data_IF_134425072550
#
_entry.id   IF_134425072550
#
_cell.length_a   1.000
_cell.length_b   1.000
_cell.length_c   1.000
_cell.angle_alpha   90.00
_cell.angle_beta   90.00
_cell.angle_gamma   90.00
#
_symmetry.space_group_name_H-M   'P 1'
#
loop_
_entity.id
_entity.type
_entity.pdbx_description
1 polymer ?
#
# COMPACT_ATOMS: atom_id res chain seq x y z
N UNK A 1 5.03 12.89 -7.00
CA UNK A 1 5.55 11.77 -8.04
C UNK A 1 6.99 11.43 -7.22
N UNK A 2 7.06 10.12 -6.56
CA UNK A 2 8.00 9.42 -6.57
C UNK A 2 8.30 8.96 -7.64
N UNK A 3 10.00 8.38 -7.53
CA UNK A 3 10.66 7.70 -8.67
C UNK A 3 10.90 6.39 -8.55
N UNK A 4 11.80 5.86 -9.18
CA UNK A 4 12.37 4.19 -9.03
C UNK A 4 13.59 4.59 -7.92
N UNK A 5 14.24 5.34 -7.79
CA UNK A 5 15.42 5.66 -7.28
C UNK A 5 15.23 6.01 -5.76
N UNK A 6 14.33 7.07 -5.45
CA UNK A 6 14.05 7.26 -4.49
C UNK A 6 12.96 6.05 -3.58
N UNK A 7 12.30 4.76 -4.29
CA UNK A 7 11.49 3.83 -3.78
C UNK A 7 13.02 2.96 -3.54
N UNK A 8 13.76 2.82 -4.45
CA UNK A 8 14.86 1.71 -3.74
C UNK A 8 15.74 2.19 -2.88
N UNK A 9 16.20 3.36 -2.27
CA UNK A 9 16.70 4.35 -1.59
C UNK A 9 15.92 3.52 -0.11
N UNK A 10 14.91 3.45 0.57
CA UNK A 10 14.32 2.80 1.05
C UNK A 10 14.16 1.38 1.17
N UNK A 11 13.27 0.78 0.26
CA UNK A 11 12.80 -0.39 -0.02
C UNK A 11 14.32 -1.01 -0.07
N UNK A 12 15.36 -1.32 -0.52
CA UNK A 12 16.54 -1.46 -0.79
C UNK A 12 16.32 -2.32 -2.10
N UNK A 13 17.83 -2.66 -2.82
CA UNK A 13 18.01 -3.11 -4.10
C UNK A 13 17.25 -4.56 -4.10
N UNK A 14 16.14 -4.76 -4.42
CA UNK A 14 15.42 -5.88 -4.70
C UNK A 14 14.08 -6.36 -4.41
N UNK A 15 13.76 -4.92 -3.55
CA UNK A 15 12.63 -4.64 -2.75
C UNK A 15 11.62 -3.81 -3.53
N UNK A 16 11.83 -3.71 -4.49
CA UNK A 16 11.03 -3.01 -5.84
C UNK A 16 10.73 -3.74 -7.40
N UNK A 17 9.37 -4.26 -7.39
CA UNK A 17 9.16 -4.54 -8.16
C UNK A 17 8.85 -4.04 -9.63
N UNK A 18 9.09 -4.31 -10.64
CA UNK A 18 8.77 -3.66 -11.84
C UNK A 18 7.63 -4.10 -12.67
N UNK A 19 6.97 -3.52 -13.06
CA UNK A 19 5.26 -3.88 -14.16
C UNK A 19 6.08 -4.21 -15.40
N UNK A 20 5.57 -5.03 -15.51
CA UNK A 20 5.79 -5.49 -16.84
C UNK A 20 4.82 -4.90 -17.97
N UNK A 21 5.49 -3.69 -19.21
CA UNK A 21 4.87 -3.05 -19.65
C UNK A 21 3.72 -4.02 -20.32
N UNK A 22 4.05 -4.89 -21.10
CA UNK A 22 2.86 -5.83 -21.89
C UNK A 22 2.09 -6.44 -20.88
N UNK A 23 2.55 -6.55 -19.21
CA UNK A 23 1.42 -6.92 -18.21
C UNK A 23 0.45 -5.41 -18.18
N UNK A 24 0.52 -4.61 -17.84
CA UNK A 24 -0.05 -3.70 -17.61
C UNK A 24 -0.98 -2.63 -19.21
N UNK A 25 -0.15 -3.13 -20.64
CA UNK A 25 -0.81 -2.81 -21.76
C UNK A 25 -2.19 -3.39 -21.53
N UNK A 26 -2.59 -4.73 -21.25
CA UNK A 26 -3.92 -5.07 -21.31
C UNK A 26 -4.93 -4.65 -20.34
N UNK A 27 -4.74 -4.15 -19.33
CA UNK A 27 -5.69 -3.79 -18.36
C UNK A 27 -6.15 -1.98 -18.73
N UNK A 28 -7.48 -2.46 -18.49
CA UNK A 28 -8.73 -0.88 -18.67
C UNK A 28 -8.01 0.34 -17.46
N UNK A 29 -7.05 0.46 -17.14
CA UNK A 29 -6.78 1.28 -16.33
C UNK A 29 -6.47 2.84 -17.69
N UNK A 30 -6.24 4.09 -16.87
CA UNK A 30 -6.13 5.05 -17.46
C UNK A 30 -4.52 5.45 -18.01
N UNK A 31 -3.92 5.81 -19.26
CA UNK A 31 -2.59 5.27 -19.99
C UNK A 31 -1.41 6.04 -18.93
N UNK A 32 -1.85 7.02 -18.06
CA UNK A 32 -0.72 7.18 -17.88
C UNK A 32 -0.01 6.87 -16.65
N UNK A 33 -1.24 6.06 -15.74
CA UNK A 33 -0.83 5.05 -14.07
C UNK A 33 -0.38 3.97 -15.16
N UNK A 34 -0.65 4.08 -16.27
CA UNK A 34 0.46 1.86 -16.90
C UNK A 34 1.64 2.47 -16.77
N UNK A 35 1.78 3.90 -17.45
CA UNK A 35 3.48 4.43 -17.36
C UNK A 35 4.24 4.60 -16.41
N UNK A 36 3.18 5.04 -15.14
CA UNK A 36 3.83 5.23 -13.87
C UNK A 36 4.02 3.74 -13.47
N UNK A 37 3.21 2.85 -13.30
CA UNK A 37 3.47 1.02 -12.58
C UNK A 37 4.99 0.55 -13.59
N UNK A 38 5.34 0.76 -14.91
CA UNK A 38 6.23 0.42 -15.42
C UNK A 38 7.19 1.41 -15.19
N UNK A 39 7.54 2.61 -14.93
CA UNK A 39 8.58 3.32 -14.79
C UNK A 39 9.11 3.93 -12.98
N UNK A 40 8.47 3.53 -12.12
CA UNK A 40 8.26 3.57 -10.99
C UNK A 40 8.64 2.92 -10.12
N UNK A 41 7.83 1.46 -10.82
CA UNK A 41 7.69 -0.02 -10.06
C UNK A 41 6.98 0.24 -8.61
N UNK A 42 6.73 -1.29 -8.27
CA UNK A 42 5.87 -1.10 -6.57
C UNK A 42 6.80 -1.48 -5.53
N UNK A 43 6.78 -0.50 -4.80
CA UNK A 43 7.63 -0.83 -3.65
C UNK A 43 7.27 -2.33 -2.11
N UNK A 44 7.99 -3.04 -2.04
CA UNK A 44 7.91 -4.06 -0.81
C UNK A 44 7.90 -3.02 0.22
N UNK A 45 7.29 -2.71 1.30
CA UNK A 45 6.89 -1.92 2.06
C UNK A 45 6.28 -2.65 4.02
N UNK A 46 7.40 -1.90 4.94
CA UNK A 46 7.03 -2.66 5.82
C UNK A 46 5.78 -2.71 6.49
N UNK A 47 5.19 -3.74 7.07
CA UNK A 47 4.17 -3.75 7.82
C UNK A 47 3.14 -3.40 6.72
N UNK A 48 3.06 -3.51 5.32
CA UNK A 48 2.40 -3.03 4.48
C UNK A 48 2.08 -3.74 3.18
N UNK A 49 2.92 -3.97 2.60
CA UNK A 49 3.34 -4.69 1.40
C UNK A 49 4.29 -5.87 1.39
N UNK A 50 3.73 -7.06 1.46
CA UNK A 50 5.16 -8.24 2.02
C UNK A 50 5.42 -8.83 0.55
N UNK A 51 4.63 -9.02 -0.76
CA UNK A 51 4.72 -9.16 -1.91
C UNK A 51 3.67 -8.33 -2.92
N UNK A 52 4.53 -8.35 -3.95
CA UNK A 52 4.17 -7.46 -5.41
C UNK A 52 3.70 -8.55 -6.28
N UNK A 53 2.70 -8.69 -6.56
CA UNK A 53 1.96 -10.06 -7.76
C UNK A 53 1.15 -9.25 -8.07
N UNK A 54 1.78 -8.77 -9.62
CA UNK A 54 1.08 -8.40 -10.34
C UNK A 54 -0.01 -9.25 -11.48
N UNK A 55 -1.25 -9.45 -11.40
CA UNK A 55 -1.92 -10.12 -12.47
C UNK A 55 -1.26 -9.45 -14.42
N UNK A 56 -1.35 -11.16 -14.75
CA UNK A 56 -0.78 -10.77 -16.33
C UNK A 56 -2.43 -10.61 -17.03
N UNK A 57 -3.64 -11.08 -16.88
CA UNK A 57 -4.60 -11.68 -17.21
C UNK A 57 -4.83 -10.12 -17.78
N UNK A 58 -5.88 -9.81 -18.54
CA UNK A 58 -6.27 -8.84 -19.05
C UNK A 58 -7.79 -8.31 -18.49
N UNK A 59 -8.38 -9.18 -18.00
CA UNK A 59 -9.58 -9.35 -17.13
C UNK A 59 -9.16 -9.30 -15.54
N UNK A 60 -9.90 -8.22 -15.22
CA UNK A 60 -9.84 -8.11 -13.84
C UNK A 60 -10.21 -9.20 -12.89
N UNK A 61 -9.23 -10.21 -12.19
CA UNK A 61 -9.38 -11.43 -11.13
C UNK A 61 -9.36 -11.43 -9.80
N UNK A 62 -9.65 -9.94 -9.01
CA UNK A 62 -9.78 -10.06 -7.97
C UNK A 62 -10.66 -9.49 -7.24
N UNK A 63 -12.03 -10.94 -7.04
CA UNK A 63 -13.41 -9.95 -7.06
C UNK A 63 -14.05 -9.70 -5.62
N UNK A 64 -14.37 -8.98 -5.80
CA UNK A 64 -14.59 -8.05 -4.56
C UNK A 64 -16.14 -7.62 -4.53
N UNK A 65 -16.88 -7.07 -3.00
CA UNK A 65 -17.99 -6.36 -2.71
C UNK A 65 -18.41 -5.28 -4.16
N UNK A 66 -17.17 -4.82 -4.72
CA UNK A 66 -17.62 -3.50 -5.23
C UNK A 66 -17.73 -3.91 -6.63
N UNK A 67 -17.09 -4.97 -7.08
CA UNK A 67 -17.03 -5.38 -8.70
C UNK A 67 -15.60 -5.95 -8.92
N UNK A 68 -14.53 -6.53 -9.70
CA UNK A 68 -13.24 -6.87 -10.40
C UNK A 68 -12.23 -5.78 -10.66
N UNK A 69 -11.20 -5.91 -9.61
CA UNK A 69 -10.08 -5.45 -9.48
C UNK A 69 -8.73 -5.69 -10.46
N UNK A 70 -7.73 -4.87 -10.77
CA UNK A 70 -6.47 -5.93 -11.23
C UNK A 70 -5.71 -5.59 -10.08
N UNK A 71 -5.22 -7.20 -9.79
CA UNK A 71 -3.95 -7.31 -8.27
C UNK A 71 -2.31 -6.52 -8.80
N UNK A 72 -2.19 -5.90 -7.55
CA UNK A 72 -1.39 -5.43 -7.65
C UNK A 72 -0.19 -6.15 -6.84
N UNK A 73 -0.91 -6.36 -5.57
CA UNK A 73 -0.10 -7.28 -4.58
C UNK A 73 -0.73 -8.45 -4.23
N UNK A 74 -0.11 -9.28 -3.11
CA UNK A 74 -0.55 -10.43 -2.32
C UNK A 74 0.23 -10.73 -1.36
N UNK A 75 -0.40 -10.23 -0.08
CA UNK A 75 -0.13 -10.82 1.27
C UNK A 75 -0.62 -12.54 1.48
N UNK A 76 0.61 -13.01 1.59
CA UNK A 76 0.39 -14.52 1.83
C UNK A 76 0.66 -15.37 3.18
N UNK A 77 -0.01 -14.76 3.66
CA UNK A 77 0.42 -16.30 4.97
C UNK A 77 0.54 -17.66 4.10
N UNK A 78 1.48 -18.08 3.73
CA UNK A 78 1.59 -19.37 3.29
C UNK A 78 0.78 -20.51 3.67
N UNK A 79 0.22 -20.45 4.80
CA UNK A 79 -0.50 -21.73 5.60
C UNK A 79 -1.85 -21.11 5.23
N UNK A 80 -2.58 -20.19 5.03
CA UNK A 80 -3.93 -20.04 5.23
C UNK A 80 -4.61 -19.20 3.87
N UNK A 81 -4.76 -19.60 3.03
CA UNK A 81 -5.01 -18.61 1.51
C UNK A 81 -5.95 -18.23 1.26
N UNK A 82 -7.32 -18.60 2.77
CA UNK A 82 -8.44 -17.91 2.63
C UNK A 82 -7.80 -16.34 3.52
N UNK A 83 -7.19 -16.23 3.99
CA UNK A 83 -7.10 -15.37 4.85
C UNK A 83 -5.42 -14.12 3.66
N UNK A 84 -5.74 -14.13 2.33
CA UNK A 84 -4.89 -13.31 1.45
C UNK A 84 -5.25 -11.96 1.30
N UNK A 85 -5.13 -10.81 1.72
CA UNK A 85 -5.20 -9.83 1.36
C UNK A 85 -4.60 -9.60 0.49
N UNK A 86 -5.17 -7.83 -0.49
CA UNK A 86 -4.08 -7.86 -1.60
C UNK A 86 -4.87 -6.35 -2.39
N UNK A 87 -3.76 -5.25 -2.54
CA UNK A 87 -4.20 -4.36 -3.40
C UNK A 87 -4.61 -4.37 -4.59
N UNK A 88 -5.72 -3.89 -5.24
CA UNK A 88 -6.42 -3.88 -6.11
C UNK A 88 -6.52 -2.34 -6.93
N UNK A 89 -6.64 -2.64 -8.35
CA UNK A 89 -6.92 -1.25 -9.09
C UNK A 89 -7.91 -1.82 -9.71
N UNK A 90 -9.22 -0.28 -9.36
CA UNK A 90 -9.94 -0.47 -10.02
C UNK A 90 -10.15 -0.27 -11.55
N UNK A 91 -10.75 -0.75 -12.74
CA UNK A 91 -10.78 -0.96 -13.90
C UNK A 91 -11.42 0.93 -14.27
N UNK A 92 -10.67 1.31 -15.66
CA UNK A 92 -11.26 2.37 -16.33
C UNK A 92 -10.90 3.94 -14.95
N UNK A 93 -11.48 4.27 -13.18
CA UNK A 93 -10.41 4.84 -12.54
C UNK A 93 -9.19 5.28 -12.09
N UNK A 94 -8.76 3.87 -11.99
CA UNK A 94 -7.60 3.40 -11.51
C UNK A 94 -7.35 3.54 -9.74
N UNK A 95 -8.20 3.63 -9.21
CA UNK A 95 -8.63 3.84 -8.20
C UNK A 95 -7.52 2.52 -7.39
N UNK A 96 -7.50 2.55 -5.94
CA UNK A 96 -6.69 1.58 -5.25
C UNK A 96 -7.58 1.45 -4.12
N UNK A 97 -7.45 -0.16 -4.08
CA UNK A 97 -8.05 -0.56 -2.75
C UNK A 97 -7.65 -1.80 -2.00
N UNK A 98 -7.86 -1.57 -1.02
CA UNK A 98 -7.29 -2.90 -0.08
C UNK A 98 -8.29 -3.75 0.37
N UNK A 99 -8.24 -5.29 -0.27
CA UNK A 99 -9.24 -6.09 -0.40
C UNK A 99 -8.86 -7.16 0.47
N UNK A 100 -9.61 -7.21 1.65
CA UNK A 100 -9.75 -8.36 2.75
C UNK A 100 -9.61 -9.41 2.24
N UNK A 101 -9.84 -10.72 2.97
CA UNK A 101 -9.80 -11.59 2.26
C UNK A 101 -11.42 -12.47 2.42
N UNK A 102 -12.25 -11.86 2.96
CA UNK A 102 -13.50 -11.27 2.99
C UNK A 102 -14.34 -11.11 1.57
N UNK A 103 -13.24 -10.55 1.26
CA UNK A 103 -13.98 -9.66 -0.61
C UNK A 103 -14.25 -8.49 -0.06
N UNK A 104 -14.35 -7.96 0.96
CA UNK A 104 -14.06 -6.67 1.72
C UNK A 104 -12.91 -5.56 0.72
N UNK A 105 -13.48 -4.58 0.49
CA UNK A 105 -12.91 -3.91 -0.10
C UNK A 105 -12.59 -2.08 0.25
N UNK A 106 -11.68 -1.99 0.84
CA UNK A 106 -11.25 -0.83 1.78
C UNK A 106 -10.57 0.16 0.94
N UNK A 107 -11.28 1.83 0.41
CA UNK A 107 -10.55 2.48 -0.18
C UNK A 107 -9.25 2.37 0.12
N UNK A 108 -8.19 2.76 -0.33
CA UNK A 108 -6.38 3.06 -0.01
C UNK A 108 -6.37 4.09 -0.99
N UNK A 109 -6.40 4.55 -2.08
CA UNK A 109 -6.40 5.66 -2.70
C UNK A 109 -6.74 6.38 -4.31
N UNK A 110 -7.07 7.72 -4.40
CA UNK A 110 -7.81 7.22 -5.39
C UNK A 110 -7.15 7.37 -6.66
N UNK A 111 -6.32 7.01 -7.08
CA UNK A 111 -5.33 6.55 -7.89
C UNK A 111 -3.95 6.01 -7.71
N UNK A 112 -3.39 5.10 -8.90
CA UNK A 112 -2.41 4.23 -8.75
C UNK A 112 -0.93 5.31 -8.19
N UNK A 113 -1.37 6.58 -8.89
CA UNK A 113 -0.21 7.46 -8.50
C UNK A 113 -0.24 7.88 -7.25
N UNK A 114 -1.12 8.77 -6.79
CA UNK A 114 -1.50 8.74 -5.29
C UNK A 114 -0.69 7.44 -4.23
N UNK A 115 -1.21 6.38 -4.85
CA UNK A 115 -1.22 5.51 -4.13
C UNK A 115 0.56 5.38 -3.75
N UNK A 116 1.47 5.54 -4.95
CA UNK A 116 2.71 4.89 -5.46
C UNK A 116 3.30 6.33 -4.55
N UNK A 117 3.10 7.44 -4.43
CA UNK A 117 3.27 8.64 -3.89
C UNK A 117 3.13 8.34 -2.38
N UNK A 118 2.10 7.83 -1.86
CA UNK A 118 1.79 7.27 -0.41
C UNK A 118 2.92 6.37 0.13
N UNK A 119 2.55 5.28 -1.02
CA UNK A 119 3.63 4.36 -0.30
C UNK A 119 5.24 4.69 -0.12
N UNK A 120 6.08 5.81 -1.16
CA UNK A 120 6.77 6.04 -0.94
C UNK A 120 7.19 7.16 0.44
N UNK A 121 6.62 7.62 0.48
CA UNK A 121 6.29 8.48 1.98
C UNK A 121 6.35 7.68 3.05
N UNK A 122 5.12 6.93 3.02
CA UNK A 122 5.04 5.84 4.55
C UNK A 122 6.67 5.31 3.91
N UNK A 123 6.83 4.31 3.48
CA UNK A 123 7.50 3.51 3.80
C UNK A 123 9.40 4.34 4.14
N UNK A 124 9.32 5.58 3.18
CA UNK A 124 11.21 6.27 3.76
C UNK A 124 10.76 6.77 5.20
N UNK A 125 9.72 6.61 5.37
CA UNK A 125 9.29 7.59 7.15
C UNK A 125 9.44 6.18 8.08
N UNK A 126 8.57 5.04 7.84
CA UNK A 126 9.10 3.88 8.52
C UNK A 126 10.55 3.39 8.79
N UNK A 127 11.04 3.73 8.12
CA UNK A 127 12.31 2.58 7.39
C UNK A 127 12.96 3.66 8.24
N UNK A 128 13.29 5.15 8.23
CA UNK A 128 13.77 5.92 8.98
C UNK A 128 13.66 6.18 10.27
N UNK A 129 12.12 5.52 10.86
CA UNK A 129 11.92 6.09 12.65
C UNK A 129 12.40 4.76 13.21
N UNK A 130 13.68 4.70 13.83
CA UNK A 130 13.52 3.37 15.03
C UNK A 130 11.89 3.03 15.73
N UNK A 131 11.21 4.51 16.12
CA UNK A 131 10.40 4.15 16.34
C UNK A 131 8.82 3.29 15.81
N UNK A 132 9.18 3.39 14.93
CA UNK A 132 7.99 3.16 13.73
C UNK A 132 8.26 1.68 12.79
N UNK A 133 9.86 1.72 13.09
CA UNK A 133 10.23 0.31 12.47
C UNK A 133 9.93 -1.10 13.72
N UNK A 134 9.86 -2.21 12.82
CA UNK A 134 9.12 -3.05 13.70
C UNK A 134 10.62 -3.29 14.87
N UNK A 135 9.82 -3.93 16.04
CA UNK A 135 10.84 -4.01 17.11
C UNK A 135 11.75 -5.36 16.71
N UNK A 136 12.94 -5.77 16.31
CA UNK A 136 13.09 -7.22 15.86
C UNK A 136 13.67 -8.15 17.02
N UNK A 137 13.30 -7.61 18.00
CA UNK A 137 12.92 -8.83 19.28
C UNK A 137 12.14 -8.96 20.21
N UNK A 138 12.08 -9.96 21.30
CA UNK A 138 10.69 -9.63 21.59
C UNK A 138 10.11 -8.55 22.84
N UNK A 139 8.99 -8.28 22.68
CA UNK A 139 8.12 -7.33 22.66
C UNK A 139 8.99 -6.23 24.28
N UNK A 140 10.01 -5.74 23.73
CA UNK A 140 10.08 -4.75 25.24
C UNK A 140 8.89 -3.97 25.34
N UNK A 141 8.19 -3.92 25.75
CA UNK A 141 7.16 -2.62 26.52
C UNK A 141 7.62 -1.15 26.21
N UNK A 142 7.57 -0.43 25.11
CA UNK A 142 7.81 0.75 25.18
C UNK A 142 7.24 1.51 26.12
N UNK A 143 7.91 2.35 26.71
CA UNK A 143 7.81 3.45 27.89
C UNK A 143 6.66 4.31 27.57
N UNK A 144 6.14 4.76 28.67
CA UNK A 144 5.00 5.53 28.34
C UNK A 144 5.61 6.87 27.50
N UNK A 145 6.42 7.62 27.87
CA UNK A 145 7.26 8.20 26.85
C UNK A 145 7.51 8.14 25.24
N UNK A 146 7.50 6.88 24.72
CA UNK A 146 7.86 5.93 23.39
C UNK A 146 6.41 6.18 23.24
N UNK A 147 5.60 5.74 23.64
CA UNK A 147 3.95 5.28 23.36
C UNK A 147 3.84 6.57 22.58
N UNK A 148 3.69 7.85 23.25
CA UNK A 148 3.38 9.18 23.26
C UNK A 148 4.05 9.64 22.08
N UNK A 149 5.48 9.57 21.93
CA UNK A 149 6.21 9.98 20.25
C UNK A 149 6.06 8.96 19.73
N UNK A 150 5.68 8.18 19.68
CA UNK A 150 5.17 6.75 18.35
C UNK A 150 3.81 7.43 17.83
N UNK A 151 2.50 7.92 18.89
CA UNK A 151 1.88 8.09 18.61
C UNK A 151 1.87 9.87 17.79
N UNK A 152 2.39 10.46 18.54
CA UNK A 152 2.56 11.86 17.51
C UNK A 152 3.29 11.48 16.32
N UNK A 153 4.21 10.76 16.05
CA UNK A 153 5.37 10.07 14.73
C UNK A 153 4.05 9.96 14.05
N UNK A 154 2.66 8.78 14.44
CA UNK A 154 1.67 8.39 13.52
C UNK A 154 0.61 9.19 12.98
N UNK A 155 0.42 10.32 14.32
CA UNK A 155 -0.32 11.57 13.51
C UNK A 155 0.15 12.35 12.46
N UNK A 156 1.57 12.40 12.94
CA UNK A 156 2.13 13.25 11.85
C UNK A 156 2.54 12.52 10.44
N UNK A 157 2.25 11.37 10.28
CA UNK A 157 2.89 10.48 8.88
C UNK A 157 1.45 10.52 8.51
N UNK A 158 0.28 10.26 9.00
CA UNK A 158 -1.38 10.76 8.53
C UNK A 158 -1.40 11.58 8.13
N UNK A 159 -0.76 13.15 8.60
CA UNK A 159 -1.33 14.33 8.29
C UNK A 159 -0.28 14.34 6.97
N UNK A 160 0.94 13.93 7.03
CA UNK A 160 1.57 14.27 5.30
C UNK A 160 0.86 12.98 4.64
N UNK A 161 0.38 11.75 4.70
CA UNK A 161 -0.25 10.72 3.63
C UNK A 161 -1.50 11.40 3.27
N UNK A 162 -2.42 12.25 4.02
CA UNK A 162 -3.62 12.83 3.95
C UNK A 162 -3.69 14.10 2.63
N UNK A 163 -2.11 14.93 2.86
CA UNK A 163 -1.93 15.94 1.93
C UNK A 163 -1.51 15.21 0.33
N UNK A 164 -1.21 14.16 0.20
CA UNK A 164 -1.02 13.58 -0.97
C UNK A 164 -2.24 13.61 -1.64
N UNK A 165 -2.86 12.54 -0.43
CA UNK A 165 -4.31 12.00 -1.55
C UNK A 165 -5.00 12.33 -0.29
N UNK A 166 -5.86 13.86 -0.51
CA UNK A 166 -7.01 13.78 0.79
C UNK A 166 -8.52 12.61 0.86
N UNK A 167 -8.69 11.73 -0.50
CA UNK A 167 -9.60 11.63 -0.23
C UNK A 167 -9.49 10.24 0.09
N UNK A 168 -8.28 9.93 0.32
CA UNK A 168 -8.14 8.28 1.53
C UNK A 168 -8.29 8.70 2.73
N UNK A 169 -8.46 9.98 3.60
CA UNK A 169 -8.84 10.13 4.63
C UNK A 169 -9.87 10.69 4.59
N UNK A 170 -10.51 11.18 3.92
CA UNK A 170 -12.01 11.54 4.02
C UNK A 170 -13.03 10.59 4.06
N UNK A 171 -13.39 9.77 5.51
CA UNK A 171 -14.34 9.44 5.71
C UNK A 171 -14.12 8.53 7.05
N UNK A 172 -15.56 8.07 8.02
CA UNK A 172 -15.06 7.00 9.14
C UNK A 172 -14.97 5.74 9.16
N UNK A 173 -15.69 5.01 7.69
CA UNK A 173 -15.85 3.59 7.45
C UNK A 173 -15.68 3.44 5.94
N UNK A 174 -14.81 2.40 5.99
CA UNK A 174 -14.28 1.62 5.05
C UNK A 174 -12.96 2.08 3.72
N UNK A 175 -12.27 3.47 4.93
CA UNK A 175 -10.95 3.84 4.57
C UNK A 175 -9.77 3.33 4.97
N UNK A 176 -8.64 2.43 4.37
CA UNK A 176 -7.49 1.92 4.41
C UNK A 176 -6.53 2.57 5.30
N UNK A 177 -5.88 3.05 5.36
CA UNK A 177 -5.16 4.44 5.81
C UNK A 177 -5.64 4.76 7.45
N UNK A 178 -6.56 5.39 7.66
CA UNK A 178 -7.16 5.50 8.85
C UNK A 178 -7.37 3.94 9.79
N UNK A 179 -7.74 3.29 9.36
CA UNK A 179 -7.44 1.85 9.92
C UNK A 179 -6.55 1.04 9.87
N UNK A 180 -5.30 1.47 9.18
CA UNK A 180 -4.20 0.70 9.22
C UNK A 180 -3.61 1.23 10.58
N UNK A 181 -3.32 2.66 10.92
CA UNK A 181 -2.90 3.56 11.71
C UNK A 181 -2.86 3.28 12.88
N UNK A 182 -4.39 3.49 12.83
CA UNK A 182 -5.04 2.91 14.34
C UNK A 182 -5.17 1.26 14.86
N UNK A 183 -5.30 0.36 14.02
CA UNK A 183 -4.75 -0.49 14.77
C UNK A 183 -2.96 -1.02 14.76
N UNK A 184 -2.16 0.08 14.54
CA UNK A 184 -0.48 0.51 15.32
C UNK A 184 -0.91 0.39 16.67
N UNK A 185 -1.76 1.40 17.18
CA UNK A 185 -1.85 1.96 18.70
C UNK A 185 -3.18 1.21 19.30
N UNK A 186 -3.14 0.27 18.74
CA UNK A 186 -4.31 -0.55 19.66
C UNK A 186 -3.75 -2.20 20.20
#
# INVERSE_FOLDING_TARGET
MATYGQLTEWAGPGHVTRAGRDVVASWRIPGFMKAQLVEVDIPVAPRLIEQVVMQSEAEPALLTSRGPLYRLTEQADTDEPAERSSFGVEPETGAVYFVMPDGEAWFANSSVNAWLDVLHRYGSRVTASELLRKPDGPAEYLSEDEEERAFAALNRLAEELKEIDPAAFNGYAGFFWPGLLDRWIS
#
